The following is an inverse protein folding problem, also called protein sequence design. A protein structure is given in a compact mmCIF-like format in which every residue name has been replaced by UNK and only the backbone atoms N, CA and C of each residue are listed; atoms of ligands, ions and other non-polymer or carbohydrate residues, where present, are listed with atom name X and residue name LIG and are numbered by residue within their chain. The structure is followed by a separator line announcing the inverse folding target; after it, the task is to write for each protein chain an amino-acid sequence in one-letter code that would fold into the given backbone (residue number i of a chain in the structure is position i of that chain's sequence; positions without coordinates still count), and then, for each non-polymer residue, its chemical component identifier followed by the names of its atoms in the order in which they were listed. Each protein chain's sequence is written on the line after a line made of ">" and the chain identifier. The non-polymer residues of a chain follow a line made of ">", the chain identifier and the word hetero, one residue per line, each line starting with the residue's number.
data_IF_233963796000
#
_entry.id   IF_233963796000
#
_cell.length_a   1.000
_cell.length_b   1.000
_cell.length_c   1.000
_cell.angle_alpha   90.00
_cell.angle_beta   90.00
_cell.angle_gamma   90.00
#
_symmetry.space_group_name_H-M   'P 1'
#
loop_
_entity.id
_entity.type
_entity.pdbx_description
1 polymer ?
#
# COMPACT_ATOMS: atom_id res chain seq x y z
N UNK A 1 19.03 -37.15 -29.23
CA UNK A 1 18.12 -36.15 -28.42
C UNK A 1 18.75 -35.47 -27.17
N UNK A 2 18.53 -33.85 -28.03
CA UNK A 2 20.24 -33.14 -26.91
C UNK A 2 19.69 -32.88 -25.40
N UNK A 3 20.47 -33.03 -24.47
CA UNK A 3 21.78 -31.87 -24.20
C UNK A 3 21.46 -30.64 -24.16
N UNK A 4 21.29 -30.17 -22.69
CA UNK A 4 22.10 -28.94 -22.26
C UNK A 4 22.72 -28.64 -20.92
N UNK A 5 23.72 -28.45 -20.47
CA UNK A 5 23.61 -28.14 -18.62
C UNK A 5 24.12 -26.40 -19.27
N UNK A 6 23.51 -25.77 -18.54
CA UNK A 6 24.45 -24.00 -18.73
C UNK A 6 25.16 -23.76 -16.91
N UNK A 7 26.03 -23.57 -17.45
CA UNK A 7 27.15 -22.74 -16.12
C UNK A 7 27.19 -21.60 -16.21
N UNK A 8 27.25 -20.09 -15.67
CA UNK A 8 27.65 -19.26 -15.88
C UNK A 8 27.32 -17.77 -15.04
N UNK A 9 27.39 -17.91 -13.62
CA UNK A 9 27.49 -16.17 -13.32
C UNK A 9 28.52 -15.27 -14.51
N UNK A 10 28.09 -14.56 -14.31
CA UNK A 10 28.46 -13.17 -14.97
C UNK A 10 27.74 -11.77 -14.25
N UNK A 11 28.65 -11.10 -13.25
CA UNK A 11 28.63 -9.64 -12.80
C UNK A 11 28.21 -8.89 -13.53
N UNK A 12 27.06 -8.06 -13.28
CA UNK A 12 27.17 -6.99 -14.12
C UNK A 12 27.15 -5.72 -13.26
N UNK A 13 28.88 -5.09 -13.92
CA UNK A 13 29.43 -4.23 -14.05
C UNK A 13 28.55 -2.73 -14.42
N UNK A 14 28.37 -1.78 -13.41
CA UNK A 14 27.95 -0.29 -13.70
C UNK A 14 28.44 0.14 -15.06
N UNK A 15 27.96 1.56 -15.56
CA UNK A 15 28.40 2.09 -16.78
C UNK A 15 27.25 2.91 -16.82
N UNK A 16 27.66 4.53 -16.30
CA UNK A 16 27.05 5.52 -16.23
C UNK A 16 27.44 6.01 -17.35
N UNK A 17 26.13 6.85 -18.07
CA UNK A 17 26.45 7.71 -19.32
C UNK A 17 25.92 8.95 -19.31
N UNK A 18 26.69 10.11 -18.86
CA UNK A 18 25.66 11.35 -18.86
C UNK A 18 25.73 11.82 -20.50
N UNK A 19 24.50 12.29 -20.60
CA UNK A 19 23.70 12.70 -21.75
C UNK A 19 23.98 14.56 -21.70
N UNK A 20 24.68 14.85 -22.13
CA UNK A 20 24.13 16.17 -21.83
C UNK A 20 24.52 17.17 -23.88
N UNK A 21 23.43 16.92 -24.24
CA UNK A 21 23.83 17.70 -25.71
C UNK A 21 22.51 18.68 -25.90
N UNK A 22 23.03 20.26 -26.58
CA UNK A 22 22.15 21.39 -26.20
C UNK A 22 21.05 21.51 -27.33
N UNK A 23 19.88 21.94 -26.97
CA UNK A 23 19.11 22.60 -28.00
C UNK A 23 19.81 23.38 -28.92
N UNK A 24 19.24 23.50 -30.62
CA UNK A 24 19.61 24.70 -31.23
C UNK A 24 18.53 24.71 -32.37
N UNK A 25 17.66 25.73 -32.40
CA UNK A 25 16.17 26.09 -33.35
C UNK A 25 17.28 25.77 -35.11
N UNK A 26 15.97 25.24 -35.73
CA UNK A 26 16.26 25.65 -37.13
C UNK A 26 15.57 26.98 -37.66
N UNK A 27 16.57 27.81 -38.68
CA UNK A 27 16.08 29.14 -39.35
C UNK A 27 16.08 28.70 -40.62
N UNK A 28 15.13 29.70 -40.99
CA UNK A 28 14.20 29.43 -42.87
C UNK A 28 15.40 30.25 -43.56
N UNK A 29 15.12 29.90 -45.25
CA UNK A 29 15.81 30.36 -46.30
C UNK A 29 17.23 30.02 -47.17
N UNK A 30 16.78 29.70 -48.16
CA UNK A 30 16.45 30.54 -49.65
C UNK A 30 16.43 29.37 -50.81
N UNK A 31 15.17 29.14 -51.48
CA UNK A 31 15.45 29.11 -52.92
C UNK A 31 15.68 30.10 -53.50
N UNK A 32 16.21 30.10 -54.64
CA UNK A 32 16.51 30.71 -55.98
C UNK A 32 17.79 30.85 -56.43
N UNK A 33 17.73 29.94 -57.38
CA UNK A 33 18.84 29.98 -58.68
C UNK A 33 19.34 28.96 -59.45
N UNK A 34 18.27 28.69 -60.50
CA UNK A 34 19.03 27.69 -61.52
C UNK A 34 17.52 27.72 -62.83
N UNK A 35 16.87 28.61 -63.03
CA UNK A 35 16.54 28.61 -64.79
C UNK A 35 17.33 29.62 -65.61
N UNK A 36 18.35 28.90 -66.34
CA UNK A 36 19.14 29.76 -67.62
C UNK A 36 19.91 29.39 -67.93
N UNK A 37 19.73 28.08 -69.46
CA UNK A 37 20.46 27.20 -70.46
C UNK A 37 20.20 25.89 -70.37
N UNK A 38 19.61 25.35 -71.38
CA UNK A 38 19.55 26.36 -72.95
C UNK A 38 18.58 25.05 -73.72
N UNK A 39 17.68 24.68 -74.66
CA UNK A 39 17.19 24.22 -76.01
C UNK A 39 18.14 24.31 -77.24
N UNK A 40 17.68 23.25 -78.35
CA UNK A 40 16.68 22.52 -78.32
C UNK A 40 16.77 21.00 -78.72
N UNK A 41 16.04 20.88 -80.03
CA UNK A 41 15.94 19.72 -80.78
C UNK A 41 15.62 18.40 -80.83
N UNK A 42 14.58 17.18 -80.97
CA UNK A 42 13.12 17.69 -81.47
C UNK A 42 12.55 16.19 -81.97
N UNK A 43 11.33 16.20 -82.00
CA UNK A 43 10.38 14.91 -82.18
C UNK A 43 10.10 13.69 -81.47
N UNK A 44 9.47 13.11 -81.39
CA UNK A 44 7.92 12.80 -81.87
C UNK A 44 7.07 12.00 -80.70
N UNK A 45 6.15 13.00 -80.53
CA UNK A 45 4.41 11.79 -80.64
C UNK A 45 4.74 10.65 -79.73
N UNK A 46 4.55 10.16 -78.54
CA UNK A 46 4.47 9.22 -77.34
C UNK A 46 3.68 9.87 -75.97
N UNK A 47 2.99 10.58 -75.34
CA UNK A 47 2.82 11.22 -73.97
C UNK A 47 1.90 11.96 -74.05
N UNK A 48 0.65 11.35 -74.69
CA UNK A 48 -0.51 12.59 -74.01
C UNK A 48 -1.79 11.57 -73.48
N UNK A 49 -1.11 10.26 -72.94
CA UNK A 49 -2.45 9.46 -72.84
C UNK A 49 -1.70 9.04 -71.03
N UNK A 50 -0.66 9.32 -70.19
CA UNK A 50 -0.39 9.21 -69.21
C UNK A 50 -0.88 10.49 -67.56
N UNK A 51 -1.75 11.34 -68.28
CA UNK A 51 -2.24 12.46 -67.61
C UNK A 51 -3.58 12.13 -66.66
N UNK A 52 -4.18 10.78 -66.43
CA UNK A 52 -5.26 10.70 -65.87
C UNK A 52 -5.14 9.75 -64.67
N UNK A 53 -4.80 10.24 -63.75
CA UNK A 53 -5.24 9.92 -61.96
C UNK A 53 -4.32 10.38 -61.27
N UNK A 54 -4.08 11.75 -60.53
CA UNK A 54 -4.12 11.41 -59.29
C UNK A 54 -4.68 13.04 -59.08
N UNK A 55 -5.77 13.23 -58.96
CA UNK A 55 -6.26 14.41 -58.47
C UNK A 55 -6.70 14.30 -56.76
N UNK A 56 -5.31 14.68 -56.09
CA UNK A 56 -5.67 15.07 -54.67
C UNK A 56 -7.25 15.70 -54.46
N UNK A 57 -8.52 15.17 -54.05
CA UNK A 57 -9.42 16.11 -53.99
C UNK A 57 -9.09 16.25 -52.51
N UNK A 58 -8.84 17.51 -51.80
CA UNK A 58 -9.17 17.61 -50.47
C UNK A 58 -10.62 17.68 -50.27
N UNK A 59 -10.93 16.66 -49.34
CA UNK A 59 -12.18 16.67 -49.48
C UNK A 59 -12.44 17.84 -47.96
N UNK A 60 -13.36 18.86 -48.02
CA UNK A 60 -13.95 20.09 -47.37
C UNK A 60 -14.01 19.66 -45.62
N UNK A 61 -12.92 19.91 -44.91
CA UNK A 61 -12.70 20.18 -43.86
C UNK A 61 -14.21 20.31 -43.01
N UNK A 62 -14.65 19.19 -43.17
CA UNK A 62 -16.02 18.86 -42.13
C UNK A 62 -15.02 19.50 -40.87
N UNK A 63 -15.95 20.52 -39.57
CA UNK A 63 -15.19 20.30 -38.40
C UNK A 63 -15.85 19.21 -37.80
N UNK A 64 -14.26 18.13 -37.66
CA UNK A 64 -14.37 16.94 -36.65
C UNK A 64 -14.12 17.83 -35.28
N UNK A 65 -15.27 18.18 -34.66
CA UNK A 65 -15.21 17.76 -33.32
C UNK A 65 -14.60 17.51 -33.25
N UNK A 66 -13.03 17.37 -32.46
CA UNK A 66 -12.80 16.30 -31.93
C UNK A 66 -13.05 16.82 -30.31
N UNK A 67 -14.17 16.22 -30.43
CA UNK A 67 -14.57 15.72 -28.65
C UNK A 67 -14.33 14.50 -28.67
N UNK A 68 -12.76 14.39 -28.33
CA UNK A 68 -12.56 13.28 -27.40
C UNK A 68 -12.60 13.57 -25.82
N UNK A 69 -13.42 14.13 -25.48
CA UNK A 69 -13.93 14.47 -24.25
C UNK A 69 -14.48 13.33 -23.90
N UNK A 70 -13.87 12.46 -22.96
CA UNK A 70 -14.50 11.18 -22.23
C UNK A 70 -15.71 12.04 -21.70
N UNK A 71 -16.89 11.91 -22.10
CA UNK A 71 -18.70 12.40 -21.48
C UNK A 71 -18.03 12.12 -20.21
N UNK A 72 -17.32 11.13 -19.10
CA UNK A 72 -17.91 11.58 -18.27
C UNK A 72 -16.40 12.40 -17.80
N UNK A 73 -15.57 12.12 -18.23
CA UNK A 73 -13.87 13.45 -17.82
C UNK A 73 -14.78 15.08 -17.49
N UNK A 74 -15.36 15.33 -18.15
CA UNK A 74 -15.97 16.71 -18.37
C UNK A 74 -17.24 16.88 -17.29
N UNK A 75 -17.63 15.89 -17.15
CA UNK A 75 -18.81 15.88 -15.80
C UNK A 75 -18.36 16.11 -14.48
N UNK A 76 -17.46 15.69 -14.20
CA UNK A 76 -16.87 15.29 -12.52
C UNK A 76 -16.05 16.95 -12.26
N UNK A 77 -15.56 18.32 -12.88
CA UNK A 77 -15.37 19.11 -12.42
C UNK A 77 -16.22 20.28 -11.56
N UNK A 78 -17.55 19.61 -11.70
CA UNK A 78 -18.71 20.09 -10.47
C UNK A 78 -19.12 19.80 -9.50
N UNK A 79 -19.14 18.73 -8.77
CA UNK A 79 -19.00 17.79 -7.66
C UNK A 79 -18.02 17.23 -6.83
N UNK A 80 -18.26 17.26 -5.86
CA UNK A 80 -17.26 16.75 -4.87
C UNK A 80 -17.86 15.22 -3.90
N UNK A 81 -18.95 15.08 -4.41
CA UNK A 81 -19.52 13.22 -3.90
C UNK A 81 -20.13 13.01 -5.13
N UNK A 82 -19.79 11.80 -5.41
CA UNK A 82 -20.34 11.10 -6.48
C UNK A 82 -20.69 9.35 -6.15
N UNK A 83 -21.71 8.86 -7.41
CA UNK A 83 -21.82 7.78 -6.95
C UNK A 83 -21.39 6.79 -8.30
N UNK A 84 -20.66 6.44 -8.66
CA UNK A 84 -20.39 5.34 -9.65
C UNK A 84 -21.46 3.97 -9.67
N UNK A 85 -22.65 3.88 -10.73
CA UNK A 85 -23.47 2.73 -10.59
C UNK A 85 -23.77 1.83 -11.64
N UNK A 86 -24.34 1.19 -12.06
CA UNK A 86 -24.77 0.48 -13.39
C UNK A 86 -26.21 0.37 -13.10
N UNK A 87 -27.09 0.70 -14.43
CA UNK A 87 -28.67 0.66 -14.76
C UNK A 87 -28.76 0.13 -15.73
N UNK A 88 -30.02 0.13 -15.72
CA UNK A 88 -30.40 -1.19 -16.81
C UNK A 88 -31.57 -0.27 -17.69
N UNK A 89 -31.52 -0.36 -18.96
CA UNK A 89 -32.78 0.50 -19.98
C UNK A 89 -33.01 -0.07 -20.96
N UNK A 90 -34.80 0.05 -21.38
CA UNK A 90 -34.91 -0.58 -22.34
C UNK A 90 -34.35 0.23 -23.83
N UNK A 91 -34.07 -0.33 -25.02
CA UNK A 91 -33.82 0.68 -25.91
C UNK A 91 -35.30 0.40 -26.46
N UNK A 92 -35.37 1.45 -27.82
CA UNK A 92 -36.29 1.18 -28.98
C UNK A 92 -37.26 -0.15 -29.52
N UNK A 93 -35.63 -1.16 -29.23
CA UNK A 93 -36.17 -2.36 -29.85
C UNK A 93 -36.43 -3.39 -28.62
N UNK A 94 -36.53 -2.76 -27.60
CA UNK A 94 -37.10 -3.78 -26.19
C UNK A 94 -35.94 -4.70 -25.98
N UNK A 95 -34.58 -4.52 -26.16
CA UNK A 95 -33.75 -5.17 -25.81
C UNK A 95 -33.03 -4.36 -24.58
N UNK A 96 -32.99 -4.65 -23.11
CA UNK A 96 -32.47 -4.32 -21.96
C UNK A 96 -30.90 -4.62 -22.13
N UNK A 97 -30.65 -2.73 -22.14
CA UNK A 97 -28.76 -2.38 -22.15
C UNK A 97 -28.01 -2.03 -20.75
N UNK A 98 -27.01 -2.00 -20.64
CA UNK A 98 -26.89 -1.90 -19.13
C UNK A 98 -25.84 -0.46 -19.57
N UNK A 99 -25.91 0.16 -18.48
CA UNK A 99 -25.31 2.12 -18.85
C UNK A 99 -24.48 2.34 -17.48
N UNK A 100 -23.11 2.47 -17.12
CA UNK A 100 -22.21 3.12 -16.23
C UNK A 100 -22.86 4.45 -16.39
N UNK A 101 -23.12 4.88 -15.10
CA UNK A 101 -23.88 5.75 -14.41
C UNK A 101 -22.63 6.47 -13.16
N UNK A 102 -22.69 7.70 -13.69
CA UNK A 102 -22.14 8.70 -12.68
C UNK A 102 -23.25 9.63 -12.17
N UNK A 103 -23.48 9.58 -11.02
CA UNK A 103 -24.30 10.33 -9.91
C UNK A 103 -23.52 11.29 -9.00
N UNK A 104 -24.49 12.56 -9.22
CA UNK A 104 -24.01 13.70 -8.04
C UNK A 104 -24.71 13.49 -6.48
N UNK A 105 -24.08 12.95 -5.56
CA UNK A 105 -24.78 12.45 -4.58
C UNK A 105 -24.42 13.52 -3.38
N UNK A 106 -24.04 14.64 -3.87
CA UNK A 106 -23.91 15.86 -2.97
C UNK A 106 -25.36 16.00 -2.10
N UNK A 107 -26.21 15.70 -3.02
CA UNK A 107 -27.86 16.83 -3.05
C UNK A 107 -28.87 15.87 -2.60
N UNK A 108 -28.57 14.33 -2.18
CA UNK A 108 -28.91 13.02 -1.66
C UNK A 108 -29.88 12.96 -2.53
N UNK A 109 -31.30 12.79 -1.74
CA UNK A 109 -32.68 12.33 -2.79
C UNK A 109 -32.80 13.43 -3.80
N UNK A 110 -32.06 14.74 -4.34
CA UNK A 110 -32.29 15.63 -5.51
C UNK A 110 -30.78 14.80 -6.49
N UNK A 111 -30.16 13.85 -6.12
CA UNK A 111 -29.38 13.16 -7.20
C UNK A 111 -29.07 13.69 -8.64
N UNK A 112 -28.05 13.54 -9.23
CA UNK A 112 -28.21 14.29 -10.52
C UNK A 112 -27.45 13.77 -11.58
N UNK A 113 -27.85 13.04 -12.36
CA UNK A 113 -26.85 12.18 -13.29
C UNK A 113 -25.71 13.65 -14.35
N UNK A 114 -24.80 13.09 -13.89
CA UNK A 114 -23.19 13.65 -14.35
C UNK A 114 -22.76 13.53 -15.77
N UNK A 115 -23.01 11.64 -16.09
CA UNK A 115 -22.00 11.18 -16.61
C UNK A 115 -23.09 10.17 -17.07
N UNK A 116 -23.17 8.91 -18.36
CA UNK A 116 -23.37 8.33 -18.69
C UNK A 116 -22.96 7.35 -20.01
N UNK A 117 -22.69 5.99 -19.61
CA UNK A 117 -22.13 5.23 -20.95
C UNK A 117 -22.50 3.78 -20.79
N UNK A 118 -23.19 3.73 -22.22
CA UNK A 118 -23.48 2.29 -22.55
C UNK A 118 -22.11 1.20 -22.26
N UNK A 119 -22.15 0.25 -21.72
CA UNK A 119 -21.35 -0.89 -21.61
C UNK A 119 -20.61 -1.52 -22.81
N UNK A 120 -21.87 -1.77 -23.77
CA UNK A 120 -21.60 -2.39 -25.19
C UNK A 120 -20.96 -1.50 -25.98
N UNK A 121 -20.26 0.05 -25.63
CA UNK A 121 -19.63 0.62 -26.29
C UNK A 121 -18.15 0.67 -26.08
N UNK A 122 -17.72 0.61 -24.66
CA UNK A 122 -16.62 0.33 -24.14
C UNK A 122 -15.72 -0.68 -24.69
N UNK A 123 -14.47 -0.70 -25.53
CA UNK A 123 -13.69 -0.96 -26.43
C UNK A 123 -13.09 -1.56 -24.99
N UNK A 124 -12.11 -3.09 -25.46
CA UNK A 124 -11.53 -3.81 -24.30
C UNK A 124 -10.15 -3.13 -24.25
N UNK A 125 -9.66 -3.07 -22.67
CA UNK A 125 -8.29 -1.68 -22.87
C UNK A 125 -8.80 -0.53 -22.48
N UNK A 126 -10.36 -0.12 -22.67
CA UNK A 126 -10.47 1.40 -22.43
C UNK A 126 -10.34 1.63 -20.60
N UNK A 127 -9.80 2.89 -20.56
CA UNK A 127 -9.99 3.54 -19.11
C UNK A 127 -10.60 4.58 -19.39
N UNK A 128 -11.37 4.31 -18.19
CA UNK A 128 -12.33 5.67 -17.95
C UNK A 128 -12.35 6.80 -17.03
N UNK A 129 -12.01 7.44 -16.96
CA UNK A 129 -10.77 8.50 -16.11
C UNK A 129 -12.42 9.39 -15.52
N UNK A 130 -12.09 9.58 -14.04
CA UNK A 130 -12.66 10.18 -13.15
C UNK A 130 -11.79 11.13 -12.38
N UNK A 131 -11.60 12.32 -12.34
CA UNK A 131 -11.03 13.29 -11.96
C UNK A 131 -11.55 14.27 -11.33
N UNK A 132 -10.82 14.32 -9.97
CA UNK A 132 -11.36 15.32 -8.97
C UNK A 132 -10.75 16.38 -9.41
N UNK A 133 -11.64 16.90 -7.96
CA UNK A 133 -10.71 18.60 -8.16
C UNK A 133 -9.94 19.16 -7.35
N UNK A 134 -9.51 20.44 -6.86
CA UNK A 134 -8.32 20.30 -5.68
C UNK A 134 -8.53 20.55 -4.22
N UNK A 135 -9.95 19.99 -3.94
CA UNK A 135 -10.29 19.93 -2.57
C UNK A 135 -10.85 18.69 -2.32
N UNK A 136 -11.51 18.55 -1.50
CA UNK A 136 -11.66 16.77 -0.89
C UNK A 136 -12.93 16.19 -1.65
N UNK A 137 -12.34 15.40 -2.33
CA UNK A 137 -13.44 14.28 -3.41
C UNK A 137 -13.88 13.26 -2.66
N UNK A 138 -15.28 12.97 -3.21
CA UNK A 138 -15.50 11.09 -2.80
C UNK A 138 -15.93 10.75 -4.09
N UNK A 139 -15.61 8.91 -4.16
CA UNK A 139 -16.30 8.40 -5.15
C UNK A 139 -16.95 7.29 -4.54
N UNK A 140 -18.45 6.72 -4.52
CA UNK A 140 -18.78 6.12 -3.76
C UNK A 140 -18.79 4.76 -5.01
N UNK A 141 -18.87 3.71 -5.03
CA UNK A 141 -19.27 1.99 -5.98
C UNK A 141 -19.99 1.49 -4.97
N UNK A 142 -21.30 1.81 -5.94
CA UNK A 142 -22.39 0.83 -5.69
C UNK A 142 -22.44 -0.15 -5.94
N UNK A 143 -23.28 -1.38 -5.33
CA UNK A 143 -22.74 -3.05 -5.40
C UNK A 143 -23.36 -3.25 -6.62
N UNK A 144 -24.48 -2.50 -7.83
CA UNK A 144 -24.93 -3.00 -8.87
C UNK A 144 -23.54 -2.75 -10.00
N UNK A 145 -22.45 -2.09 -9.76
CA UNK A 145 -21.45 -1.76 -10.32
C UNK A 145 -20.40 -2.66 -10.07
N UNK A 146 -20.08 -3.48 -8.95
CA UNK A 146 -19.67 -4.87 -8.26
C UNK A 146 -20.03 -5.92 -9.00
N UNK A 147 -21.30 -5.98 -9.18
CA UNK A 147 -21.64 -6.83 -9.42
C UNK A 147 -21.28 -7.50 -11.10
N UNK A 148 -20.90 -6.77 -11.61
CA UNK A 148 -20.21 -6.83 -12.56
C UNK A 148 -19.63 -7.79 -13.04
N UNK A 149 -18.43 -7.96 -12.35
CA UNK A 149 -17.55 -8.72 -11.67
C UNK A 149 -16.48 -7.97 -13.00
N UNK A 150 -15.56 -9.07 -13.42
CA UNK A 150 -14.13 -8.79 -14.02
C UNK A 150 -14.76 -8.15 -15.37
N UNK A 151 -14.61 -7.00 -16.09
CA UNK A 151 -14.45 -6.14 -16.96
C UNK A 151 -13.40 -6.04 -17.96
N UNK A 152 -13.30 -5.63 -19.28
CA UNK A 152 -12.28 -5.53 -20.50
C UNK A 152 -12.20 -4.16 -20.47
N UNK A 153 -12.79 -3.33 -19.45
CA UNK A 153 -12.12 -1.63 -19.48
C UNK A 153 -11.70 -1.65 -17.97
N UNK A 154 -11.37 -0.81 -17.53
CA UNK A 154 -11.33 -0.17 -15.95
C UNK A 154 -11.71 1.45 -16.15
N UNK A 155 -12.33 1.43 -14.30
CA UNK A 155 -12.55 2.71 -14.09
C UNK A 155 -11.48 3.50 -12.92
N UNK A 156 -10.88 4.33 -13.63
CA UNK A 156 -9.98 5.19 -12.94
C UNK A 156 -10.26 6.41 -12.17
N UNK A 157 -10.39 6.47 -10.87
CA UNK A 157 -10.56 7.70 -9.78
C UNK A 157 -9.31 8.30 -9.63
N UNK A 158 -9.33 9.77 -10.27
CA UNK A 158 -7.97 10.38 -9.69
C UNK A 158 -8.28 11.88 -8.65
N UNK A 159 -7.87 11.42 -7.27
CA UNK A 159 -8.39 12.52 -6.48
C UNK A 159 -7.70 14.12 -6.72
N UNK A 160 -6.61 14.26 -7.65
CA UNK A 160 -5.64 14.84 -7.99
C UNK A 160 -5.70 15.85 -6.77
N UNK A 161 -6.29 16.45 -5.84
CA UNK A 161 -5.84 17.33 -4.93
C UNK A 161 -6.96 17.54 -3.62
N UNK A 162 -6.51 17.35 -2.76
CA UNK A 162 -7.40 17.49 -1.25
C UNK A 162 -6.87 16.52 -0.39
N UNK A 163 -8.08 15.58 0.33
CA UNK A 163 -8.43 14.95 1.07
C UNK A 163 -9.39 14.00 0.25
N UNK A 164 -8.76 12.79 -0.65
CA UNK A 164 -9.84 12.19 -1.33
C UNK A 164 -10.30 10.80 -0.83
N UNK A 165 -11.83 10.11 -1.05
CA UNK A 165 -12.20 9.00 -0.70
C UNK A 165 -12.92 8.65 -1.81
N UNK A 166 -12.96 7.12 -1.99
CA UNK A 166 -13.00 6.56 -2.10
C UNK A 166 -14.06 4.96 -1.14
N UNK A 167 -14.92 4.87 -1.63
CA UNK A 167 -16.05 4.42 -0.46
C UNK A 167 -16.83 3.43 -1.32
N UNK A 168 -17.30 2.30 -0.47
CA UNK A 168 -18.99 1.49 -0.81
C UNK A 168 -19.93 1.86 -0.62
N UNK A 169 -21.25 1.15 -1.01
CA UNK A 169 -22.18 1.77 -1.03
C UNK A 169 -22.57 0.40 0.59
N UNK A 170 -23.59 1.29 1.14
CA UNK A 170 -24.09 0.88 2.29
C UNK A 170 -24.75 -0.78 1.93
N UNK A 171 -25.29 -1.16 0.97
CA UNK A 171 -25.45 -2.61 0.82
C UNK A 171 -24.37 -3.60 -0.17
N UNK A 172 -23.35 -3.46 -0.04
CA UNK A 172 -22.07 -4.02 -0.56
C UNK A 172 -21.79 -4.91 0.76
N UNK A 173 -21.83 -6.25 0.92
CA UNK A 173 -21.58 -7.29 1.65
C UNK A 173 -20.16 -7.76 1.37
N UNK A 174 -19.55 -7.51 0.05
CA UNK A 174 -18.49 -8.38 -0.20
C UNK A 174 -17.58 -7.07 -0.97
N UNK A 175 -16.28 -7.20 -1.21
CA UNK A 175 -15.25 -6.52 -1.88
C UNK A 175 -13.90 -6.69 -1.92
N UNK A 176 -13.17 -6.64 -2.75
CA UNK A 176 -11.63 -7.12 -2.60
C UNK A 176 -10.79 -6.08 -2.64
N UNK A 177 -10.14 -5.48 -1.73
CA UNK A 177 -9.05 -4.11 -2.12
C UNK A 177 -6.89 -4.50 -2.03
N UNK A 178 -7.09 -3.68 -2.66
CA UNK A 178 -5.21 -3.72 -2.98
C UNK A 178 -4.42 -2.48 -2.92
N UNK A 179 -3.65 -2.36 -2.27
CA UNK A 179 -2.61 -1.34 -2.23
C UNK A 179 -1.22 -1.52 -2.97
N UNK A 180 -1.18 -0.56 -3.84
CA UNK A 180 0.10 -0.60 -4.63
C UNK A 180 1.05 0.25 -4.20
N UNK A 181 0.67 1.39 -4.08
CA UNK A 181 1.96 2.55 -3.74
C UNK A 181 0.99 3.39 -2.40
N UNK A 182 1.57 4.44 -2.24
CA UNK A 182 1.39 5.67 -0.85
C UNK A 182 -0.23 5.94 -1.03
N UNK A 183 -0.63 6.06 -2.23
CA UNK A 183 -1.81 7.02 -2.26
C UNK A 183 -2.95 6.19 -3.44
N UNK A 184 -2.42 5.03 -3.59
CA UNK A 184 -3.13 4.24 -5.11
C UNK A 184 -3.39 2.52 -5.05
N UNK A 185 -4.02 2.39 -5.21
CA UNK A 185 -4.32 1.01 -5.11
C UNK A 185 -5.67 0.83 -6.17
N UNK A 186 -6.36 -0.61 -6.12
CA UNK A 186 -7.50 -0.79 -6.49
C UNK A 186 -8.81 -1.42 -5.78
N UNK A 187 -10.34 -1.50 -6.09
CA UNK A 187 -11.36 -2.18 -6.31
C UNK A 187 -11.75 -2.58 -6.82
N UNK A 188 -12.74 -4.61 -6.28
CA UNK A 188 -13.05 -5.04 -7.60
C UNK A 188 -11.88 -6.28 -8.01
N UNK A 189 -13.32 -7.26 -8.20
CA UNK A 189 -12.29 -8.25 -9.41
C UNK A 189 -11.06 -8.15 -10.37
N UNK A 190 -10.07 -7.98 -9.82
CA UNK A 190 -9.37 -7.73 -11.09
C UNK A 190 -8.87 -6.41 -10.76
N UNK A 191 -8.91 -5.38 -9.96
CA UNK A 191 -8.84 -3.80 -10.41
C UNK A 191 -9.92 -3.25 -10.97
N UNK A 192 -11.54 -3.82 -11.28
CA UNK A 192 -12.39 -3.16 -11.87
C UNK A 192 -12.29 -1.42 -11.36
N UNK A 193 -12.15 -1.14 -10.61
CA UNK A 193 -11.78 0.59 -10.06
C UNK A 193 -10.30 0.65 -9.67
N UNK A 194 -10.11 1.77 -10.03
CA UNK A 194 -8.30 1.70 -10.05
C UNK A 194 -8.48 3.17 -9.12
N UNK A 195 -7.75 3.38 -8.14
CA UNK A 195 -7.53 4.75 -7.30
C UNK A 195 -6.03 5.40 -7.42
N UNK A 196 -6.13 6.59 -7.86
CA UNK A 196 -4.92 7.29 -7.33
C UNK A 196 -5.15 8.79 -6.45
N UNK A 197 -4.01 9.51 -6.27
CA UNK A 197 -4.14 10.87 -5.07
C UNK A 197 -5.55 10.44 -4.27
N UNK A 198 -5.56 9.20 -3.36
CA UNK A 198 -6.75 8.87 -2.54
C UNK A 198 -6.20 8.46 -1.19
N UNK A 199 -6.31 9.34 -0.10
CA UNK A 199 -6.12 9.42 1.33
C UNK A 199 -6.83 8.85 2.42
N UNK A 200 -8.39 8.34 1.58
CA UNK A 200 -9.06 7.79 2.93
C UNK A 200 -9.83 6.16 2.29
N UNK A 201 -10.09 5.26 2.23
CA UNK A 201 -11.19 3.84 1.84
C UNK A 201 -11.86 3.56 2.89
N UNK A 202 -13.28 3.54 2.48
CA UNK A 202 -13.89 3.44 3.52
C UNK A 202 -14.91 1.99 2.91
N UNK A 203 -15.24 0.77 3.38
CA UNK A 203 -15.82 -0.35 3.37
C UNK A 203 -16.85 -0.34 4.41
N UNK A 204 -17.63 -1.13 4.54
CA UNK A 204 -19.05 -1.37 5.08
C UNK A 204 -19.22 -2.36 6.00
N UNK A 205 -18.54 -1.89 7.64
CA UNK A 205 -18.20 -3.31 8.45
C UNK A 205 -19.91 -3.66 8.72
N UNK A 206 -20.04 -4.77 9.05
CA UNK A 206 -20.93 -6.12 9.43
C UNK A 206 -20.29 -7.32 9.95
N UNK A 207 -21.44 -7.41 10.91
CA UNK A 207 -21.48 -9.31 11.07
C UNK A 207 -21.66 -10.57 10.41
N UNK A 208 -22.10 -10.01 8.86
CA UNK A 208 -22.19 -10.91 7.40
C UNK A 208 -21.45 -10.40 6.66
N UNK A 209 -20.56 -8.92 6.78
CA UNK A 209 -19.53 -8.70 5.71
C UNK A 209 -18.32 -9.72 5.44
N UNK A 210 -17.50 -9.26 4.35
CA UNK A 210 -16.44 -9.75 3.93
C UNK A 210 -15.30 -8.99 3.43
N UNK A 211 -14.84 -7.92 3.68
CA UNK A 211 -13.98 -6.71 3.10
C UNK A 211 -12.51 -6.93 3.72
N UNK A 212 -11.57 -7.03 2.35
CA UNK A 212 -10.58 -7.28 2.37
C UNK A 212 -9.68 -6.63 1.67
N UNK A 213 -8.75 -6.11 2.81
CA UNK A 213 -7.95 -5.07 2.78
C UNK A 213 -6.25 -6.05 2.21
N UNK A 214 -6.26 -5.73 0.83
CA UNK A 214 -4.15 -6.23 1.07
C UNK A 214 -3.42 -5.22 1.03
N UNK A 215 -2.34 -5.51 0.46
CA UNK A 215 -1.24 -5.12 -0.08
C UNK A 215 -0.16 -5.52 -0.65
N UNK A 216 0.61 -4.76 -1.67
CA UNK A 216 1.45 -5.82 -2.81
C UNK A 216 3.17 -4.54 -2.66
N UNK A 217 3.45 -5.29 -3.15
CA UNK A 217 4.84 -4.64 -3.87
C UNK A 217 5.91 -4.38 -2.87
N UNK A 218 5.56 -3.67 -1.51
CA UNK A 218 6.15 -3.11 -1.08
C UNK A 218 5.91 -3.26 0.59
N UNK A 219 6.70 -3.53 1.25
CA UNK A 219 6.28 -3.70 3.29
C UNK A 219 5.81 -1.93 3.39
N UNK A 220 4.52 -2.57 4.70
CA UNK A 220 3.46 -1.58 4.75
C UNK A 220 3.74 -1.15 6.26
N UNK A 221 3.24 -0.20 6.89
CA UNK A 221 2.99 -0.10 8.22
C UNK A 221 1.50 0.01 8.39
N UNK A 222 0.75 -1.15 9.27
CA UNK A 222 -0.90 -0.90 9.37
C UNK A 222 -1.08 -0.93 10.57
N UNK A 223 -1.21 0.50 11.19
CA UNK A 223 -1.37 1.80 12.55
C UNK A 223 -2.87 1.16 12.75
N UNK A 224 -2.64 0.06 13.74
CA UNK A 224 -4.54 0.22 13.99
C UNK A 224 -4.33 1.04 15.32
N UNK A 225 -5.74 2.10 15.31
CA UNK A 225 -6.44 2.70 15.95
C UNK A 225 -7.21 2.69 16.52
N UNK A 226 -8.46 1.67 16.25
CA UNK A 226 -9.75 0.95 16.61
C UNK A 226 -10.11 -0.10 15.96
N UNK A 227 -11.25 -0.82 16.45
CA UNK A 227 -11.44 -1.90 15.29
C UNK A 227 -11.76 -1.40 14.18
N UNK A 228 -11.51 -2.60 12.85
CA UNK A 228 -12.02 -2.27 11.52
C UNK A 228 -11.15 -0.69 11.13
N UNK A 229 -10.78 -0.48 11.59
CA UNK A 229 -9.79 0.99 11.22
C UNK A 229 -8.17 1.03 11.52
N UNK A 230 -7.87 1.86 10.44
CA UNK A 230 -6.55 2.33 10.62
C UNK A 230 -5.94 2.94 9.50
N UNK A 231 -4.44 3.47 9.56
CA UNK A 231 -3.72 4.14 8.53
C UNK A 231 -2.53 2.76 8.12
N UNK A 232 -2.58 3.38 6.76
CA UNK A 232 -1.53 1.85 6.29
C UNK A 232 -0.77 2.99 5.59
N UNK A 233 0.69 2.77 5.61
CA UNK A 233 1.50 3.79 5.31
C UNK A 233 2.87 2.67 4.61
N UNK A 234 3.58 3.41 3.87
CA UNK A 234 4.78 2.29 3.24
C UNK A 234 6.39 2.81 4.34
N UNK A 235 6.30 1.24 4.69
CA UNK A 235 7.18 1.05 5.55
C UNK A 235 8.62 1.34 4.97
N UNK A 236 9.12 2.54 4.85
CA UNK A 236 10.95 2.52 4.79
C UNK A 236 12.04 1.60 5.35
N UNK A 237 12.14 1.02 4.31
CA UNK A 237 13.83 -0.26 4.90
C UNK A 237 14.35 0.95 6.19
N UNK A 238 14.30 0.28 7.26
CA UNK A 238 14.38 0.55 8.27
C UNK A 238 15.85 -0.46 8.75
N UNK A 239 16.73 -0.63 9.41
CA UNK A 239 17.77 -1.48 9.84
C UNK A 239 16.65 -2.50 11.04
N UNK A 240 17.43 -3.58 10.68
CA UNK A 240 16.96 -4.58 11.36
C UNK A 240 16.19 -4.32 13.56
N UNK A 241 16.78 -3.35 13.40
CA UNK A 241 16.29 -2.82 14.91
C UNK A 241 15.58 -1.42 15.32
N UNK A 242 15.42 -0.50 13.64
CA UNK A 242 14.46 0.15 13.73
C UNK A 242 13.28 0.28 13.35
N UNK A 243 12.49 0.36 14.24
CA UNK A 243 11.03 0.45 14.41
C UNK A 243 10.90 1.20 13.76
N UNK A 244 9.87 1.83 12.83
CA UNK A 244 9.52 3.26 11.85
C UNK A 244 8.69 3.60 13.52
N UNK A 245 8.37 4.68 13.49
CA UNK A 245 7.50 5.49 14.55
C UNK A 245 5.88 4.94 13.80
N UNK A 246 4.93 5.33 14.62
CA UNK A 246 3.38 5.14 13.72
C UNK A 246 3.48 6.40 12.91
N UNK A 247 3.08 5.94 11.95
CA UNK A 247 2.90 7.05 10.38
C UNK A 247 1.33 7.13 10.67
N UNK A 248 0.92 8.61 10.80
CA UNK A 248 -0.83 8.87 10.42
C UNK A 248 -0.60 9.40 9.32
N UNK A 249 0.93 9.22 8.40
CA UNK A 249 0.77 9.73 6.93
C UNK A 249 0.97 8.85 5.46
N UNK A 250 -0.52 8.28 5.50
CA UNK A 250 -0.65 7.47 4.26
C UNK A 250 -2.16 7.46 4.21
N UNK A 251 -2.59 6.17 3.57
CA UNK A 251 -4.35 6.17 3.14
C UNK A 251 -4.81 5.43 4.92
N UNK A 252 -5.83 6.17 5.12
CA UNK A 252 -6.67 6.18 6.76
C UNK A 252 -7.66 4.96 5.50
N UNK A 253 -7.78 4.05 6.20
CA UNK A 253 -8.87 2.39 6.27
C UNK A 253 -9.93 2.12 7.27
N UNK A 254 -11.37 2.21 6.33
CA UNK A 254 -12.29 1.97 7.52
C UNK A 254 -13.26 1.30 7.16
N UNK A 255 -13.98 0.20 7.79
CA UNK A 255 -14.74 -0.65 7.42
C UNK A 255 -14.27 -1.88 6.81
N UNK A 256 -13.09 -2.55 7.17
CA UNK A 256 -12.53 -3.45 6.00
C UNK A 256 -12.02 -4.69 7.98
N UNK A 257 -12.87 -5.85 7.08
CA UNK A 257 -12.74 -7.31 8.22
C UNK A 257 -11.84 -8.16 8.16
N UNK A 258 -10.67 -7.85 7.08
CA UNK A 258 -9.37 -8.91 6.96
C UNK A 258 -8.39 -7.89 6.12
N UNK A 259 -7.63 -8.00 6.87
CA UNK A 259 -6.19 -7.57 6.47
C UNK A 259 -5.48 -8.65 5.88
N UNK A 260 -4.96 -8.31 4.52
CA UNK A 260 -3.73 -9.04 4.26
C UNK A 260 -2.18 -8.17 3.46
N UNK A 261 -1.63 -8.58 4.38
CA UNK A 261 -0.34 -8.21 4.00
C UNK A 261 0.99 -8.79 2.77
N UNK A 262 1.51 -7.99 2.19
CA UNK A 262 2.80 -8.96 1.41
C UNK A 262 3.67 -10.18 2.01
N UNK A 263 3.89 -10.29 3.68
CA UNK A 263 4.54 -11.02 3.85
C UNK A 263 5.71 -10.17 4.78
N UNK A 264 6.18 -9.07 4.93
CA UNK A 264 7.17 -8.68 5.63
C UNK A 264 6.67 -6.75 6.04
N UNK A 265 4.96 -7.07 6.41
CA UNK A 265 4.64 -5.80 6.76
C UNK A 265 4.57 -5.59 8.51
N UNK A 266 4.16 -4.44 9.11
CA UNK A 266 4.11 -4.66 10.23
C UNK A 266 2.77 -4.27 10.75
N UNK A 267 2.39 -5.35 11.05
CA UNK A 267 0.85 -4.63 12.37
C UNK A 267 1.35 -3.93 13.74
N UNK A 268 0.40 -2.50 13.60
CA UNK A 268 1.36 -2.06 14.97
C UNK A 268 -0.30 -1.38 15.29
N UNK A 269 -0.09 -1.74 16.99
CA UNK A 269 -1.21 -1.37 18.07
C UNK A 269 -0.65 -0.34 19.01
N UNK A 270 0.20 0.03 18.63
CA UNK A 270 1.25 1.15 19.46
C UNK A 270 -0.07 2.40 19.99
N UNK A 271 -0.77 2.54 19.03
CA UNK A 271 -2.12 3.61 19.35
C UNK A 271 -3.35 3.40 19.64
N UNK A 272 -3.50 1.76 19.68
CA UNK A 272 -4.70 1.10 19.99
C UNK A 272 -5.05 0.97 21.60
N UNK A 273 -6.18 2.01 22.12
CA UNK A 273 -6.13 1.81 23.88
C UNK A 273 -7.47 1.65 24.22
N UNK A 274 -8.17 0.74 23.33
CA UNK A 274 -9.28 0.26 24.04
C UNK A 274 -8.78 -0.64 24.91
N UNK A 275 -8.10 -1.65 24.67
CA UNK A 275 -7.90 -3.33 26.08
C UNK A 275 -6.85 -3.54 25.06
N UNK A 276 -5.71 -4.43 26.08
CA UNK A 276 -4.56 -5.04 25.35
C UNK A 276 -5.36 -6.17 24.37
N UNK A 277 -4.43 -6.33 23.37
CA UNK A 277 -4.63 -6.67 22.28
C UNK A 277 -4.25 -8.41 22.14
N UNK A 278 -5.06 -9.54 21.12
CA UNK A 278 -4.78 -10.60 21.38
C UNK A 278 -4.33 -10.69 19.48
N UNK A 279 -3.70 -11.33 19.11
CA UNK A 279 -2.55 -11.72 17.70
C UNK A 279 -2.22 -13.34 17.78
N UNK A 280 -2.60 -13.70 16.86
CA UNK A 280 -1.77 -14.84 16.42
C UNK A 280 -1.68 -15.27 14.75
N UNK A 281 -0.72 -14.89 14.28
CA UNK A 281 -0.13 -15.30 13.07
C UNK A 281 -0.46 -16.54 12.48
N UNK A 282 -0.61 -17.52 13.02
CA UNK A 282 -0.62 -19.13 12.34
C UNK A 282 -2.20 -19.04 12.46
N UNK A 283 -3.16 -18.49 13.19
CA UNK A 283 -4.68 -18.72 12.82
C UNK A 283 -5.22 -17.57 12.10
N UNK A 284 -4.35 -16.47 12.32
CA UNK A 284 -4.62 -15.09 11.63
C UNK A 284 -5.52 -14.51 12.70
N UNK A 285 -5.87 -15.05 13.32
CA UNK A 285 -6.62 -14.22 14.81
C UNK A 285 -5.95 -12.56 14.81
N UNK A 286 -6.64 -11.75 15.16
CA UNK A 286 -6.16 -10.21 15.78
C UNK A 286 -7.34 -9.28 15.68
N UNK A 287 -6.92 -8.27 17.08
CA UNK A 287 -8.29 -7.61 17.76
C UNK A 287 -8.23 -6.42 16.64
N UNK A 288 -9.83 -6.91 16.79
CA UNK A 288 -10.37 -5.51 15.69
C UNK A 288 -10.44 -5.92 14.48
N UNK A 289 -10.23 -7.11 13.75
CA UNK A 289 -10.13 -8.11 12.56
C UNK A 289 -10.89 -9.34 12.76
N UNK A 290 -11.56 -9.43 11.45
CA UNK A 290 -11.87 -11.68 11.70
C UNK A 290 -10.75 -12.12 11.41
N UNK A 291 -9.92 -11.40 10.16
CA UNK A 291 -8.54 -12.39 9.98
C UNK A 291 -7.23 -11.34 9.90
N UNK A 292 -6.33 -11.41 9.56
CA UNK A 292 -4.88 -10.84 9.26
C UNK A 292 -4.25 -11.87 8.65
N UNK A 293 -3.71 -11.49 7.62
CA UNK A 293 -2.16 -12.47 6.93
C UNK A 293 -1.11 -11.72 6.41
N UNK A 294 -0.34 -12.39 6.21
CA UNK A 294 1.19 -11.52 5.92
C UNK A 294 1.74 -10.35 6.36
N UNK A 295 1.32 -10.72 7.79
CA UNK A 295 2.43 -9.90 8.36
C UNK A 295 3.81 -10.59 9.39
N UNK A 296 4.86 -9.79 9.42
CA UNK A 296 5.99 -10.38 9.64
C UNK A 296 6.67 -9.70 11.28
N UNK A 297 5.83 -8.58 11.45
CA UNK A 297 6.22 -7.73 12.98
C UNK A 297 4.63 -6.89 13.54
N UNK A 298 4.80 -7.60 14.63
CA UNK A 298 3.75 -7.06 15.84
C UNK A 298 4.33 -6.00 16.73
N UNK A 299 3.53 -5.05 16.63
CA UNK A 299 3.65 -3.74 17.69
C UNK A 299 2.77 -4.24 18.46
N UNK A 300 2.81 -4.41 19.83
CA UNK A 300 1.86 -4.36 20.98
C UNK A 300 1.29 -3.00 21.37
N UNK A 301 0.03 -2.93 21.97
CA UNK A 301 -0.17 -1.81 22.79
C UNK A 301 0.20 -1.33 24.04
N UNK A 302 -0.23 -0.08 24.82
CA UNK A 302 0.19 0.13 26.19
C UNK A 302 -0.77 -0.62 26.93
N UNK A 303 -0.89 -1.49 26.49
CA UNK A 303 -1.57 -2.88 27.34
C UNK A 303 -1.20 -4.29 27.66
N UNK A 304 -1.25 -5.08 28.81
CA UNK A 304 -1.15 -6.44 28.36
C UNK A 304 -1.71 -6.99 27.77
N UNK A 305 -0.40 -7.30 26.55
CA UNK A 305 -0.81 -7.87 25.37
C UNK A 305 -0.82 -9.40 25.17
N UNK A 306 -1.06 -10.31 24.02
CA UNK A 306 -0.94 -11.98 23.73
C UNK A 306 -0.82 -11.71 22.39
N UNK A 307 0.92 -11.80 21.99
CA UNK A 307 1.28 -12.06 20.65
C UNK A 307 1.98 -13.69 20.48
N UNK A 308 1.28 -13.89 19.12
CA UNK A 308 1.84 -15.48 18.40
C UNK A 308 2.06 -15.27 17.08
N UNK A 309 3.02 -15.68 17.23
CA UNK A 309 3.81 -15.83 15.69
C UNK A 309 3.15 -16.98 14.63
N UNK A 310 3.75 -16.88 13.43
CA UNK A 310 3.49 -18.31 12.63
C UNK A 310 5.06 -19.01 12.57
N UNK A 311 4.84 -20.15 11.36
CA UNK A 311 5.83 -20.76 11.32
C UNK A 311 7.13 -20.30 10.53
N UNK A 312 7.04 -18.76 10.22
CA UNK A 312 8.22 -17.67 9.71
C UNK A 312 8.85 -17.19 10.68
N UNK A 313 9.96 -16.65 9.94
CA UNK A 313 10.84 -15.56 11.25
C UNK A 313 9.79 -14.30 11.92
N UNK A 314 9.56 -14.15 12.86
CA UNK A 314 8.61 -13.27 13.66
C UNK A 314 9.90 -11.90 14.12
N UNK A 315 8.62 -11.06 14.48
CA UNK A 315 9.52 -9.84 15.51
C UNK A 315 8.13 -8.99 16.11
N UNK A 316 8.68 -8.91 17.63
CA UNK A 316 8.11 -8.85 18.20
C UNK A 316 8.32 -7.53 19.11
N UNK A 317 7.58 -6.32 19.27
CA UNK A 317 7.85 -5.09 20.33
C UNK A 317 6.67 -5.34 21.13
N UNK A 318 7.28 -5.44 22.13
CA UNK A 318 6.45 -5.76 23.63
C UNK A 318 6.80 -4.50 24.08
N UNK A 319 5.67 -4.16 25.45
CA UNK A 319 6.51 -3.60 26.57
C UNK A 319 5.45 -4.37 28.10
N UNK A 320 5.89 -4.23 29.36
CA UNK A 320 5.83 -4.83 30.28
C UNK A 320 4.23 -5.14 30.76
N UNK A 321 3.86 -6.27 30.82
CA UNK A 321 2.48 -6.97 30.93
C UNK A 321 2.08 -7.81 29.56
N UNK A 322 2.96 -8.49 28.52
CA UNK A 322 2.98 -9.15 27.17
C UNK A 322 3.16 -10.48 27.51
N UNK A 323 2.69 -11.31 26.74
CA UNK A 323 2.92 -12.57 26.19
C UNK A 323 3.37 -13.06 24.72
N UNK A 324 4.37 -13.42 24.65
CA UNK A 324 4.79 -13.42 23.39
C UNK A 324 5.12 -15.35 23.18
N UNK A 325 4.30 -15.67 21.87
CA UNK A 325 4.75 -17.33 21.63
C UNK A 325 5.66 -16.66 20.36
N UNK A 326 7.04 -17.25 19.86
CA UNK A 326 7.34 -17.29 18.44
C UNK A 326 6.95 -18.63 17.27
N UNK A 327 6.58 -19.48 18.51
CA UNK A 327 6.36 -20.86 17.64
C UNK A 327 6.96 -21.51 16.94
N UNK A 328 7.21 -20.91 15.73
CA UNK A 328 8.52 -21.36 15.19
C UNK A 328 9.00 -20.57 14.03
N UNK A 329 10.98 -20.57 13.76
CA UNK A 329 11.32 -19.45 12.78
C UNK A 329 12.31 -19.30 13.13
N UNK A 330 12.75 -17.95 12.89
CA UNK A 330 13.83 -17.27 13.54
C UNK A 330 13.10 -15.97 14.38
N UNK A 331 12.97 -15.83 15.97
CA UNK A 331 11.94 -14.92 16.48
C UNK A 331 12.30 -14.42 17.04
N UNK A 332 12.32 -12.49 17.18
CA UNK A 332 13.11 -11.56 17.45
C UNK A 332 11.72 -11.17 18.35
N UNK A 333 12.61 -11.14 20.12
CA UNK A 333 11.44 -10.12 21.09
C UNK A 333 12.30 -8.84 21.15
N UNK A 334 12.12 -7.75 20.98
CA UNK A 334 12.17 -5.94 21.09
C UNK A 334 11.49 -5.48 22.39
N UNK A 335 12.35 -5.48 23.61
CA UNK A 335 11.62 -4.09 24.13
C UNK A 335 12.17 -2.73 24.08
N UNK A 336 11.84 -1.72 24.07
CA UNK A 336 12.19 -0.20 23.84
C UNK A 336 11.91 0.60 24.98
N UNK A 337 12.56 1.09 25.86
CA UNK A 337 12.32 2.31 26.91
C UNK A 337 12.70 3.44 26.39
N UNK A 338 11.82 4.32 26.04
CA UNK A 338 11.85 6.38 25.49
C UNK A 338 12.29 7.23 26.76
N UNK A 339 11.87 6.58 27.89
CA UNK A 339 12.01 6.92 29.06
C UNK A 339 13.38 8.16 29.61
N UNK A 340 13.45 8.69 30.36
CA UNK A 340 14.54 9.29 30.72
C UNK A 340 15.10 9.49 32.82
N UNK A 341 14.64 8.51 32.85
CA UNK A 341 14.35 7.96 34.16
C UNK A 341 15.46 6.98 34.54
N UNK A 342 15.48 5.87 32.95
CA UNK A 342 16.75 4.98 32.88
C UNK A 342 14.91 3.54 33.55
N UNK A 343 15.53 2.53 33.20
CA UNK A 343 15.36 1.26 33.51
C UNK A 343 16.18 -0.25 34.19
N UNK A 344 15.74 -1.04 34.89
CA UNK A 344 16.25 -1.97 35.38
C UNK A 344 15.84 -2.67 34.53
N UNK A 345 16.60 -3.62 34.33
CA UNK A 345 16.04 -5.43 33.64
C UNK A 345 16.37 -6.46 34.36
N UNK A 346 15.78 -7.64 34.77
CA UNK A 346 16.46 -8.71 35.22
C UNK A 346 15.71 -9.88 34.11
N UNK A 347 16.59 -10.77 32.83
CA UNK A 347 15.89 -11.36 33.02
C UNK A 347 16.02 -12.85 33.43
N UNK A 348 14.96 -13.71 33.63
CA UNK A 348 14.79 -15.30 33.71
C UNK A 348 14.82 -16.07 32.82
N UNK A 349 15.54 -17.31 32.82
CA UNK A 349 14.84 -18.45 32.35
C UNK A 349 14.32 -19.43 32.36
N UNK A 350 13.09 -19.89 32.04
CA UNK A 350 12.01 -20.70 32.72
C UNK A 350 12.46 -22.03 32.79
N UNK A 351 12.57 -22.86 31.90
CA UNK A 351 13.16 -24.02 31.97
C UNK A 351 12.94 -24.57 30.52
N UNK A 352 12.69 -24.56 29.16
CA UNK A 352 13.13 -24.90 27.82
C UNK A 352 14.29 -23.96 27.25
N UNK A 353 15.40 -24.11 26.22
CA UNK A 353 15.65 -23.45 25.88
C UNK A 353 14.82 -22.30 24.93
N UNK A 354 15.67 -20.62 24.67
CA UNK A 354 14.42 -19.35 24.00
C UNK A 354 13.55 -19.77 25.07
N UNK A 355 12.79 -19.83 26.21
CA UNK A 355 11.91 -19.37 27.00
C UNK A 355 12.39 -18.47 28.34
N UNK A 356 11.82 -17.42 28.38
CA UNK A 356 12.53 -16.60 29.43
C UNK A 356 10.94 -15.62 29.96
N UNK A 357 12.15 -14.66 31.18
CA UNK A 357 10.72 -13.76 31.67
C UNK A 357 11.78 -12.42 32.07
N UNK A 358 11.42 -11.49 31.40
CA UNK A 358 12.03 -10.06 31.54
C UNK A 358 11.18 -9.50 33.01
N UNK A 359 11.94 -9.32 33.92
CA UNK A 359 11.25 -8.46 35.17
C UNK A 359 11.77 -6.96 35.29
N UNK A 360 10.98 -5.84 35.19
CA UNK A 360 11.25 -4.38 35.42
C UNK A 360 11.29 -4.69 36.60
N UNK A 361 12.21 -3.71 37.22
CA UNK A 361 12.11 -3.74 39.19
C UNK A 361 13.53 -2.94 39.27
N UNK A 362 14.06 -2.51 40.09
CA UNK A 362 15.61 -1.75 40.65
C UNK A 362 16.73 -3.16 41.12
N UNK A 363 18.12 -2.18 40.54
CA UNK A 363 18.93 -3.09 41.57
C UNK A 363 19.75 -2.21 42.82
N UNK A 364 19.58 -2.81 44.21
CA UNK A 364 20.49 -2.65 44.77
C UNK A 364 21.37 -3.21 45.30
N UNK A 365 22.66 -2.52 44.40
CA UNK A 365 23.92 -3.55 44.19
C UNK A 365 24.01 -4.54 43.41
N UNK A 366 23.65 -5.87 44.37
CA UNK A 366 23.71 -7.26 43.61
C UNK A 366 22.30 -7.95 43.51
N UNK A 367 21.64 -7.06 44.22
CA UNK A 367 19.80 -7.75 44.32
C UNK A 367 18.83 -6.84 43.75
N UNK A 368 18.32 -7.65 42.77
CA UNK A 368 17.53 -7.48 42.02
C UNK A 368 15.81 -6.71 42.90
N UNK A 369 14.89 -6.28 42.67
CA UNK A 369 13.53 -6.28 43.56
C UNK A 369 12.91 -5.56 42.30
N UNK A 370 11.83 -6.63 42.31
CA UNK A 370 10.59 -6.20 40.99
C UNK A 370 9.68 -5.94 41.28
N UNK A 371 9.16 -5.01 40.43
CA UNK A 371 8.05 -3.53 40.83
C UNK A 371 7.15 -4.66 40.52
N UNK A 372 6.67 -5.50 39.84
CA UNK A 372 5.74 -6.68 39.26
C UNK A 372 5.39 -6.54 37.93
N UNK A 373 6.24 -5.18 37.10
CA UNK A 373 6.18 -5.63 35.96
C UNK A 373 6.76 -7.02 35.14
N UNK A 374 6.26 -7.56 34.03
CA UNK A 374 6.98 -9.05 33.44
C UNK A 374 6.10 -8.76 31.77
N UNK A 375 7.66 -9.65 31.31
CA UNK A 375 7.20 -10.07 29.75
C UNK A 375 7.82 -11.06 29.61
N UNK A 376 6.57 -12.31 29.58
CA UNK A 376 6.58 -13.53 29.14
C UNK A 376 7.29 -13.70 27.48
N UNK A 377 7.88 -14.34 27.76
CA UNK A 377 8.56 -14.66 26.12
C UNK A 377 9.09 -16.63 25.83
N UNK A 378 8.06 -16.87 25.01
CA UNK A 378 8.56 -18.21 24.82
C UNK A 378 8.81 -18.47 23.16
N UNK A 379 9.58 -19.55 23.31
CA UNK A 379 10.33 -19.70 21.91
C UNK A 379 10.95 -18.16 21.19
N UNK A 380 11.91 -17.71 21.28
CA UNK A 380 12.35 -16.63 20.95
C UNK A 380 13.82 -16.60 20.94
N UNK A 381 14.24 -16.46 19.28
CA UNK A 381 15.91 -16.81 19.07
C UNK A 381 16.84 -16.14 19.70
N UNK A 382 16.09 -13.96 19.39
CA UNK A 382 16.89 -13.14 19.76
C UNK A 382 16.06 -12.24 20.82
N UNK A 383 16.89 -11.64 21.77
CA UNK A 383 16.20 -10.85 22.47
C UNK A 383 16.98 -9.03 22.35
N UNK A 384 16.56 -8.17 22.08
CA UNK A 384 16.64 -6.95 22.17
C UNK A 384 16.37 -6.42 23.37
N UNK A 385 16.81 -5.28 23.96
CA UNK A 385 16.70 -4.49 24.67
C UNK A 385 17.35 -3.04 24.76
N UNK A 386 16.56 -2.10 24.40
CA UNK A 386 16.80 -0.63 24.33
C UNK A 386 16.70 0.32 25.56
N UNK A 387 17.86 0.92 26.01
CA UNK A 387 17.51 2.01 27.14
C UNK A 387 16.99 3.54 26.90
N UNK A 388 16.99 4.02 27.51
CA UNK A 388 16.37 5.32 27.26
C UNK A 388 17.57 6.45 27.51
N UNK A 389 17.39 7.53 28.19
CA UNK A 389 18.34 8.61 28.20
C UNK A 389 18.35 8.78 29.80
N UNK A 390 18.13 7.58 30.66
CA UNK A 390 18.43 7.81 32.17
C UNK A 390 19.22 6.51 31.96
N UNK A 391 19.91 6.19 33.50
CA UNK A 391 20.86 5.23 33.82
C UNK A 391 20.08 3.66 33.58
N UNK A 392 20.36 3.23 32.94
CA UNK A 392 19.81 1.59 32.76
C UNK A 392 20.92 0.47 33.18
N UNK A 393 20.35 -0.48 33.98
CA UNK A 393 20.41 -2.25 34.51
C UNK A 393 20.19 -2.88 33.66
N UNK A 394 20.82 -3.62 32.43
CA UNK A 394 19.96 -5.29 32.16
C UNK A 394 20.96 -6.08 32.37
N UNK A 395 20.42 -6.83 32.99
CA UNK A 395 21.04 -8.36 33.75
C UNK A 395 20.38 -9.38 32.66
N UNK A 396 21.04 -9.78 31.53
CA UNK A 396 20.85 -10.90 30.80
C UNK A 396 21.71 -11.87 30.98
N UNK A 397 21.97 -12.25 32.03
CA UNK A 397 23.19 -13.05 32.21
C UNK A 397 22.70 -13.97 32.08
N UNK A 398 21.21 -14.73 32.22
CA UNK A 398 20.45 -16.28 32.36
C UNK A 398 20.25 -16.26 31.04
N UNK A 399 20.30 -15.83 29.40
CA UNK A 399 20.26 -16.19 28.22
C UNK A 399 21.12 -16.68 27.83
N UNK A 400 20.45 -17.79 27.26
CA UNK A 400 21.00 -18.65 26.42
C UNK A 400 20.56 -18.58 24.45
N UNK A 401 20.09 -17.31 24.36
CA UNK A 401 19.75 -16.86 22.87
C UNK A 401 21.20 -15.53 22.66
N UNK A 402 21.36 -15.24 21.25
CA UNK A 402 21.82 -13.93 20.91
C UNK A 402 20.90 -12.86 21.58
N UNK A 403 21.95 -11.91 21.97
CA UNK A 403 21.67 -10.96 22.77
C UNK A 403 22.00 -9.15 21.65
N UNK A 404 20.97 -8.64 21.97
CA UNK A 404 21.13 -7.02 21.00
C UNK A 404 21.15 -6.27 22.40
N UNK A 405 21.58 -5.69 23.28
CA UNK A 405 21.43 -4.70 24.35
C UNK A 405 22.42 -3.32 23.64
N UNK A 406 21.30 -2.53 23.85
CA UNK A 406 21.49 -0.62 23.70
C UNK A 406 21.18 -0.04 25.26
N UNK A 407 22.10 0.14 25.74
CA UNK A 407 21.91 1.07 26.74
C UNK A 407 21.14 2.62 26.54
N UNK A 408 21.07 3.03 25.05
CA UNK A 408 21.31 4.14 25.07
C UNK A 408 22.16 5.29 25.65
N UNK A 409 21.56 6.49 26.62
CA UNK A 409 22.59 7.90 26.66
C UNK A 409 22.55 7.75 28.49
N UNK A 410 23.25 7.69 28.81
CA UNK A 410 23.49 7.36 30.21
C UNK A 410 24.31 6.62 31.48
N UNK A 411 24.67 6.43 32.35
CA UNK A 411 25.45 5.73 32.66
C UNK A 411 25.13 4.00 32.79
N UNK A 412 25.20 3.22 32.21
CA UNK A 412 24.30 2.20 32.21
C UNK A 412 24.92 0.87 32.38
N UNK A 413 24.69 0.19 32.75
CA UNK A 413 25.19 -1.23 33.53
C UNK A 413 24.44 -2.50 32.47
N UNK A 414 25.84 -3.30 31.48
CA UNK A 414 24.77 -4.51 30.94
C UNK A 414 25.52 -5.49 30.93
N UNK A 415 24.39 -6.32 30.85
CA UNK A 415 25.35 -7.91 31.40
C UNK A 415 24.81 -9.09 30.30
N UNK A 416 25.32 -9.74 28.91
CA UNK A 416 25.27 -10.08 28.21
C UNK A 416 25.36 -11.84 28.76
N UNK A 417 24.59 -12.90 27.74
CA UNK A 417 24.51 -13.62 28.10
C UNK A 417 25.69 -14.81 28.02
N UNK A 418 25.25 -15.77 27.56
CA UNK A 418 26.13 -16.95 27.26
C UNK A 418 26.95 -17.13 25.62
N UNK A 419 26.12 -16.52 24.58
CA UNK A 419 26.66 -16.50 23.38
C UNK A 419 27.15 -14.93 22.62
N UNK A 420 27.38 -15.14 21.28
CA UNK A 420 28.37 -14.07 20.97
C UNK A 420 26.99 -12.73 20.82
N UNK A 421 27.54 -12.07 21.93
CA UNK A 421 26.07 -10.73 22.20
C UNK A 421 26.52 -9.51 21.81
N UNK A 422 25.91 -8.56 21.55
CA UNK A 422 26.20 -6.90 21.26
C UNK A 422 25.57 -6.05 22.21
N UNK A 423 26.20 -5.50 22.97
CA UNK A 423 26.49 -4.63 23.70
C UNK A 423 26.83 -3.19 23.35
N UNK A 424 26.14 -1.87 23.45
CA UNK A 424 26.15 -0.74 23.20
C UNK A 424 25.92 0.17 24.35
N UNK A 425 26.65 0.83 25.06
CA UNK A 425 26.11 2.23 25.55
C UNK A 425 27.11 3.29 26.01
#
# INVERSE_FOLDING_TARGET
>A
MAIFRSTGKQSIKSRIRTLTEKFTQPKKKRLISAIERANPVGKSSAMNDLFKQNAFQLEQLEPRLLLSADPLAAAFAASADVTLQVIEKVDAQQQTQQYIQLIDSSAGANSTVLGEMEISAIAAGDIITITGSAGDDKLTVDKSFLDLGEQPYVVQFDGAGGSDTVALSSDVEESSWQISGDFEGSLGDNGSVEFLSVEDIQATHSSDSSHVLSTINDSYQWLIQQDNQGVLATLEAQQFYELQDASNSGIKFTGFDTLAGSGTDQLNYSQYSASGVTVDLETGDATGFTQVAGINTIVGSDQDDVLAGDTNDNNFVVDFGDTVSGAGGYDVLVYRDQGATGIDIELSKVVAESDFILHSGDWASTTFTGDGGMITANDVDFLSAFGGSGDNYFDFSAADVQLHLDGGAGDDHLIGGALDDLLTG
#
